data_IF_565992696516
#
_entry.id   IF_565992696516
#
_cell.length_a   1.000
_cell.length_b   1.000
_cell.length_c   1.000
_cell.angle_alpha   90.00
_cell.angle_beta   90.00
_cell.angle_gamma   90.00
#
_symmetry.space_group_name_H-M   'P 1'
#
loop_
_entity.id
_entity.type
_entity.pdbx_description
1 polymer ?
#
# COMPACT_ATOMS: atom_id res chain seq x y z
N UNK A 1 37.74 -33.65 41.70
CA UNK A 1 36.61 -34.68 40.86
C UNK A 1 36.20 -33.43 39.82
N UNK A 2 36.22 -33.03 38.88
CA UNK A 2 35.77 -32.08 37.72
C UNK A 2 34.83 -33.11 36.91
N UNK A 3 33.66 -32.60 36.60
CA UNK A 3 32.39 -33.11 35.66
C UNK A 3 32.86 -32.97 34.28
N UNK A 4 32.89 -34.21 33.60
CA UNK A 4 33.40 -33.78 32.25
C UNK A 4 32.02 -32.61 31.77
N UNK A 5 32.09 -31.69 30.83
CA UNK A 5 31.39 -30.74 30.27
C UNK A 5 30.35 -31.52 29.44
N UNK A 6 29.15 -31.78 29.22
CA UNK A 6 28.63 -32.68 28.83
C UNK A 6 27.96 -31.20 28.07
N UNK A 7 28.22 -31.36 26.87
CA UNK A 7 27.73 -30.70 25.35
C UNK A 7 26.48 -31.08 25.60
N UNK A 8 25.45 -30.09 25.57
CA UNK A 8 24.29 -29.74 25.27
C UNK A 8 23.74 -29.72 24.14
N UNK A 9 23.39 -30.72 23.38
CA UNK A 9 23.16 -31.10 21.62
C UNK A 9 21.77 -30.20 21.91
N UNK A 10 20.78 -29.95 22.48
CA UNK A 10 19.58 -29.39 22.27
C UNK A 10 19.84 -27.82 22.80
N UNK A 11 20.71 -27.04 22.65
CA UNK A 11 20.80 -25.45 23.35
C UNK A 11 19.92 -24.91 21.90
N UNK A 12 19.29 -23.65 22.40
CA UNK A 12 18.85 -23.16 20.93
C UNK A 12 19.93 -22.63 20.66
N UNK A 13 19.67 -22.21 19.04
CA UNK A 13 20.99 -22.04 18.26
C UNK A 13 20.40 -20.23 18.34
N UNK A 14 21.70 -19.66 18.76
CA UNK A 14 21.64 -17.90 18.75
C UNK A 14 21.30 -17.47 17.20
N UNK A 15 20.18 -17.42 16.81
CA UNK A 15 19.37 -16.52 15.43
C UNK A 15 19.97 -15.43 14.88
N UNK A 16 20.30 -14.53 16.29
CA UNK A 16 21.24 -13.12 16.01
C UNK A 16 22.43 -13.26 15.56
N UNK A 17 23.68 -14.28 16.40
CA UNK A 17 24.99 -14.24 15.85
C UNK A 17 25.20 -15.89 14.76
N UNK A 18 24.08 -16.46 14.77
CA UNK A 18 24.48 -17.77 14.27
C UNK A 18 24.93 -17.50 12.89
N UNK A 19 25.55 -17.11 11.84
CA UNK A 19 25.48 -17.26 10.31
C UNK A 19 24.97 -18.30 9.44
N UNK A 20 24.01 -19.09 9.60
CA UNK A 20 23.75 -19.74 8.65
C UNK A 20 22.70 -20.80 9.04
N UNK A 21 21.05 -21.01 8.75
CA UNK A 21 20.39 -22.30 8.43
C UNK A 21 19.48 -22.49 9.37
N UNK A 22 19.03 -21.96 10.05
CA UNK A 22 18.21 -22.57 10.98
C UNK A 22 16.39 -22.15 10.53
N UNK A 23 16.37 -21.24 10.10
CA UNK A 23 15.16 -20.48 9.33
C UNK A 23 15.42 -19.16 8.19
N UNK A 24 14.37 -18.95 7.64
CA UNK A 24 14.02 -17.92 6.91
C UNK A 24 14.83 -16.60 7.68
N UNK A 25 15.87 -16.47 7.03
CA UNK A 25 16.40 -14.62 7.21
C UNK A 25 16.26 -13.53 6.19
N UNK A 26 15.52 -12.81 6.98
CA UNK A 26 14.85 -11.78 6.13
C UNK A 26 16.36 -11.01 5.43
N UNK A 27 16.57 -11.35 4.24
CA UNK A 27 18.19 -10.57 3.40
C UNK A 27 17.63 -9.80 3.01
N UNK A 28 15.94 -9.11 2.72
CA UNK A 28 15.58 -7.52 1.79
C UNK A 28 15.29 -6.70 3.05
N UNK A 29 14.97 -5.62 3.25
CA UNK A 29 14.10 -4.41 3.84
C UNK A 29 13.59 -4.24 3.14
N UNK A 30 12.14 -3.63 2.88
CA UNK A 30 11.28 -3.17 2.16
C UNK A 30 11.25 -1.64 2.58
N UNK A 31 11.59 -0.56 1.77
CA UNK A 31 11.39 0.56 1.49
C UNK A 31 10.66 1.36 1.47
N UNK A 32 10.21 2.15 2.47
CA UNK A 32 8.66 2.71 2.00
C UNK A 32 8.83 3.65 0.81
N UNK A 33 8.44 3.73 -0.05
CA UNK A 33 8.60 5.03 -1.16
C UNK A 33 7.30 5.73 -1.21
N UNK A 34 6.69 6.72 -1.44
CA UNK A 34 5.26 7.52 -1.96
C UNK A 34 5.57 7.56 -3.47
N UNK A 35 4.58 7.06 -3.75
CA UNK A 35 4.25 6.79 -5.25
C UNK A 35 2.63 7.74 -5.50
N UNK A 36 2.98 8.25 -6.62
CA UNK A 36 1.26 8.70 -6.92
C UNK A 36 0.52 7.28 -7.37
N UNK A 37 -0.86 7.29 -7.13
CA UNK A 37 -1.57 6.17 -7.18
C UNK A 37 -1.71 6.23 -9.25
N UNK A 38 -2.03 4.99 -9.37
CA UNK A 38 -2.32 5.16 -10.91
C UNK A 38 -3.59 5.57 -11.15
N UNK A 39 -4.48 5.77 -10.60
CA UNK A 39 -6.24 6.60 -10.93
C UNK A 39 -5.58 8.06 -10.88
N UNK A 40 -4.79 7.96 -10.00
CA UNK A 40 -4.49 10.01 -9.90
C UNK A 40 -3.20 10.57 -10.83
N UNK A 41 -3.04 9.02 -11.06
CA UNK A 41 -1.72 9.78 -12.19
C UNK A 41 -2.44 9.75 -13.71
N UNK A 42 -3.58 8.83 -14.28
CA UNK A 42 -4.10 8.85 -15.18
C UNK A 42 -5.08 9.86 -15.35
N UNK A 43 -5.40 10.54 -14.51
CA UNK A 43 -6.86 11.60 -14.89
C UNK A 43 -6.12 12.72 -14.76
N UNK A 44 -6.65 13.16 -15.88
CA UNK A 44 -6.14 14.82 -16.71
C UNK A 44 -6.57 15.75 -15.67
N UNK A 45 -7.61 15.56 -15.08
CA UNK A 45 -8.21 16.38 -14.40
C UNK A 45 -7.37 16.71 -13.06
N UNK A 46 -6.40 15.93 -12.76
CA UNK A 46 -5.77 15.77 -11.22
C UNK A 46 -6.19 15.51 -10.31
N UNK A 47 -7.41 14.85 -10.30
CA UNK A 47 -8.45 14.91 -9.20
C UNK A 47 -7.48 14.04 -7.95
N UNK A 48 -7.46 13.99 -6.94
CA UNK A 48 -7.22 13.19 -6.04
C UNK A 48 -7.72 11.87 -6.09
N UNK A 49 -8.10 10.79 -6.53
CA UNK A 49 -8.98 9.65 -6.63
C UNK A 49 -9.06 9.13 -4.91
N UNK A 50 -8.05 8.84 -4.75
CA UNK A 50 -8.08 7.87 -3.51
C UNK A 50 -8.33 8.77 -2.66
N UNK A 51 -8.65 9.69 -2.20
CA UNK A 51 -8.53 10.38 -0.60
C UNK A 51 -10.47 11.23 -1.29
N UNK A 52 -11.24 11.40 -2.43
CA UNK A 52 -12.19 11.34 -2.17
C UNK A 52 -13.15 9.94 -2.00
N UNK A 53 -12.47 8.91 -2.42
CA UNK A 53 -13.06 7.79 -2.47
C UNK A 53 -12.97 7.06 -1.24
N UNK A 54 -11.99 7.91 -0.46
CA UNK A 54 -11.72 7.44 1.06
C UNK A 54 -12.98 7.74 1.99
N UNK A 55 -12.56 9.18 1.49
CA UNK A 55 -14.08 10.03 2.19
C UNK A 55 -15.70 9.45 1.92
N UNK A 56 -15.86 9.34 0.85
CA UNK A 56 -17.36 8.53 0.37
C UNK A 56 -17.41 7.47 1.20
N UNK A 57 -16.40 6.29 0.94
CA UNK A 57 -16.19 5.25 2.26
C UNK A 57 -16.26 5.49 3.74
N UNK A 58 -16.10 6.51 4.30
CA UNK A 58 -16.30 6.67 5.21
C UNK A 58 -17.65 7.76 5.71
N UNK A 59 -18.64 7.74 4.95
CA UNK A 59 -19.45 8.42 4.82
C UNK A 59 -19.83 9.98 5.46
N UNK A 60 -18.75 10.42 4.72
CA UNK A 60 -18.01 12.14 4.97
C UNK A 60 -18.51 12.50 3.45
N UNK A 61 -19.47 12.78 3.05
CA UNK A 61 -20.12 12.92 1.84
C UNK A 61 -19.73 14.64 1.32
N UNK A 62 -20.12 15.33 2.36
CA UNK A 62 -19.23 16.88 1.79
C UNK A 62 -18.31 17.23 1.85
N UNK A 63 -17.21 15.92 3.05
CA UNK A 63 -15.73 16.53 2.62
C UNK A 63 -15.06 16.15 1.05
N UNK A 64 -16.11 14.82 0.68
CA UNK A 64 -15.54 14.22 -0.39
C UNK A 64 -16.01 15.10 -1.66
N UNK A 65 -16.91 15.97 -1.42
CA UNK A 65 -16.98 16.68 -2.98
C UNK A 65 -16.30 17.94 -2.57
N UNK A 66 -16.09 18.14 -1.65
CA UNK A 66 -15.09 19.20 -1.64
C UNK A 66 -13.73 19.16 -2.29
N UNK A 67 -13.17 17.98 -1.74
CA UNK A 67 -12.23 17.41 -2.37
C UNK A 67 -12.22 17.09 -4.03
N UNK A 68 -13.32 16.48 -4.63
CA UNK A 68 -13.41 16.78 -6.10
C UNK A 68 -13.29 18.08 -6.35
N UNK A 69 -13.89 19.15 -5.90
CA UNK A 69 -14.20 20.08 -6.44
C UNK A 69 -13.22 20.96 -6.26
N UNK A 70 -12.00 20.64 -5.70
CA UNK A 70 -10.23 21.48 -5.58
C UNK A 70 -10.22 21.61 -7.14
N UNK A 71 -10.00 20.79 -7.47
CA UNK A 71 -9.21 20.50 -9.06
C UNK A 71 -10.81 20.97 -10.01
N UNK A 72 -11.97 20.17 -9.95
CA UNK A 72 -13.01 20.04 -11.13
C UNK A 72 -14.11 21.15 -10.74
N UNK A 73 -14.37 22.01 -11.48
CA UNK A 73 -15.91 22.84 -10.83
C UNK A 73 -16.91 22.27 -11.37
N UNK A 74 -16.55 21.26 -12.30
CA UNK A 74 -17.91 20.62 -12.76
C UNK A 74 -17.99 18.88 -12.35
N UNK A 75 -17.59 18.42 -11.28
CA UNK A 75 -17.59 16.83 -11.01
C UNK A 75 -18.78 15.98 -11.05
N UNK A 76 -19.94 16.57 -10.68
CA UNK A 76 -21.02 16.30 -11.65
C UNK A 76 -21.32 15.71 -12.83
N UNK A 77 -20.81 16.63 -13.61
CA UNK A 77 -21.18 16.35 -15.24
C UNK A 77 -19.64 15.43 -15.51
N UNK A 78 -18.66 15.89 -15.23
CA UNK A 78 -17.26 15.17 -15.42
C UNK A 78 -17.00 13.70 -15.21
N UNK A 79 -18.10 13.84 -14.29
CA UNK A 79 -18.37 12.03 -13.74
C UNK A 79 -18.67 11.47 -14.47
N UNK A 80 -19.98 11.85 -15.21
CA UNK A 80 -20.42 11.40 -16.57
C UNK A 80 -20.57 10.96 -17.94
N UNK A 81 -19.52 11.74 -18.60
CA UNK A 81 -19.01 12.58 -19.50
C UNK A 81 -17.53 11.86 -19.85
N UNK A 82 -16.77 11.53 -18.56
CA UNK A 82 -15.42 11.27 -18.74
C UNK A 82 -15.09 10.12 -19.53
N UNK A 83 -14.32 9.69 -20.17
CA UNK A 83 -13.94 8.53 -20.49
C UNK A 83 -12.89 7.67 -19.62
N UNK A 84 -13.07 7.96 -18.47
CA UNK A 84 -12.65 7.41 -16.85
C UNK A 84 -11.26 6.57 -17.56
N UNK A 85 -10.12 7.54 -17.65
CA UNK A 85 -8.84 7.03 -17.85
C UNK A 85 -7.98 6.57 -16.53
N UNK A 86 -8.57 7.11 -15.73
CA UNK A 86 -8.28 6.46 -14.63
C UNK A 86 -9.23 4.97 -13.50
N UNK A 87 -10.04 4.72 -13.91
CA UNK A 87 -10.58 2.94 -14.41
C UNK A 87 -9.88 2.07 -15.08
N UNK A 88 -9.21 2.46 -16.44
CA UNK A 88 -8.68 2.00 -17.01
C UNK A 88 -6.68 1.48 -16.67
N UNK A 89 -6.20 2.67 -15.55
CA UNK A 89 -4.99 2.47 -15.08
C UNK A 89 -5.28 1.94 -13.92
N UNK A 90 -6.44 1.75 -13.35
CA UNK A 90 -6.67 1.08 -11.92
C UNK A 90 -6.22 -0.21 -11.69
N UNK A 91 -5.28 -0.41 -10.62
CA UNK A 91 -4.75 -1.66 -10.30
C UNK A 91 -5.56 -2.48 -9.78
N UNK A 92 -7.16 -2.47 -9.81
CA UNK A 92 -8.20 -2.98 -9.57
C UNK A 92 -8.88 -3.83 -10.89
N UNK A 93 -8.35 -3.60 -12.11
CA UNK A 93 -8.76 -4.13 -13.60
C UNK A 93 -8.36 -5.61 -13.48
N UNK A 94 -7.40 -6.14 -12.81
CA UNK A 94 -7.22 -7.17 -12.57
C UNK A 94 -7.55 -8.39 -11.38
N UNK A 95 -8.62 -7.90 -10.71
CA UNK A 95 -9.09 -7.62 -9.14
C UNK A 95 -10.54 -8.30 -9.65
N UNK A 96 -11.24 -7.75 -9.94
CA UNK A 96 -12.48 -7.75 -10.98
C UNK A 96 -13.38 -8.87 -11.33
#
# INVERSE_FOLDING_TARGET
MSEPFRLDITNLPDLAATAGRVGPVRTRMPVYVDLLPPCNNACPAGENIQEWLRLVKADADEAAWRELTRNNPFPAIHGRVCYHPCETACNRVELD
#
